data_IF_956889894951
#
_entry.id   IF_956889894951
#
_cell.length_a   1.000
_cell.length_b   1.000
_cell.length_c   1.000
_cell.angle_alpha   90.00
_cell.angle_beta   90.00
_cell.angle_gamma   90.00
#
_symmetry.space_group_name_H-M   'P 1'
#
loop_
_entity.id
_entity.type
_entity.pdbx_description
1 polymer ?
#
# COMPACT_ATOMS: atom_id res chain seq x y z
N UNK A 1 -7.83 10.91 9.85
CA UNK A 1 -7.72 11.44 10.83
C UNK A 1 -6.99 13.05 10.72
N UNK A 2 -5.63 12.61 10.75
CA UNK A 2 -4.54 13.80 10.22
C UNK A 2 -4.84 14.70 9.05
N UNK A 3 -5.31 14.29 8.15
CA UNK A 3 -5.71 15.38 6.82
C UNK A 3 -7.71 15.56 7.41
N UNK A 4 -7.85 15.13 7.87
CA UNK A 4 -9.36 15.88 8.53
C UNK A 4 -9.20 16.93 9.75
N UNK A 5 -8.32 16.91 10.18
CA UNK A 5 -7.44 17.96 11.29
C UNK A 5 -6.60 19.16 10.37
N UNK A 6 -6.39 19.06 9.50
CA UNK A 6 -5.44 20.01 8.46
C UNK A 6 -4.29 20.03 8.81
N UNK A 7 -3.46 19.33 9.48
CA UNK A 7 -2.34 19.05 9.76
C UNK A 7 -1.22 19.70 8.37
N UNK A 8 -0.56 20.86 8.89
CA UNK A 8 0.03 21.47 7.75
C UNK A 8 1.16 20.64 7.60
N UNK A 9 1.14 19.64 6.80
CA UNK A 9 2.32 18.76 6.42
C UNK A 9 3.08 18.37 4.65
N UNK A 10 3.75 18.64 4.14
CA UNK A 10 4.04 18.22 3.09
C UNK A 10 4.00 17.07 2.28
N UNK A 11 4.01 16.07 3.03
CA UNK A 11 3.49 14.95 2.06
C UNK A 11 3.69 13.63 3.12
N UNK A 12 2.70 12.70 3.24
CA UNK A 12 2.31 11.62 3.96
C UNK A 12 3.11 10.18 3.21
N UNK A 13 3.40 9.65 4.47
CA UNK A 13 4.55 7.98 4.30
C UNK A 13 3.37 7.29 4.86
N UNK A 14 2.68 5.92 4.01
CA UNK A 14 1.57 5.35 4.39
C UNK A 14 2.13 3.72 3.98
N UNK A 15 2.11 3.09 5.08
CA UNK A 15 2.19 1.75 5.11
C UNK A 15 1.22 0.94 4.49
N UNK A 16 0.88 0.39 3.09
CA UNK A 16 0.37 -0.42 2.92
C UNK A 16 -0.44 -1.56 3.30
N UNK A 17 0.27 -1.82 4.42
CA UNK A 17 -0.61 -3.03 5.19
C UNK A 17 -0.41 -1.88 6.76
N UNK A 18 -2.00 -2.61 7.26
CA UNK A 18 -1.85 -2.21 8.57
C UNK A 18 -1.31 -3.47 9.68
N UNK A 19 -0.44 -3.21 10.51
CA UNK A 19 0.66 -3.90 11.04
C UNK A 19 0.48 -4.00 12.54
N UNK A 20 -0.52 -2.75 13.13
CA UNK A 20 -0.69 -2.81 14.66
C UNK A 20 -2.09 -3.07 15.27
N UNK A 21 -2.58 -4.54 14.70
CA UNK A 21 -4.13 -4.65 15.18
C UNK A 21 -4.04 -4.92 16.91
N UNK A 22 -5.03 -5.08 17.08
CA UNK A 22 -5.59 -5.66 18.49
C UNK A 22 -5.72 -7.12 18.22
N UNK A 23 -5.48 -7.74 19.76
CA UNK A 23 -5.45 -8.90 19.55
C UNK A 23 -7.28 -9.11 19.45
N UNK A 24 -8.22 -8.46 19.57
CA UNK A 24 -9.38 -8.30 19.82
C UNK A 24 -10.32 -8.48 18.17
N UNK A 25 -8.84 -7.87 17.43
CA UNK A 25 -9.12 -7.58 15.63
C UNK A 25 -8.68 -8.66 15.32
N UNK A 26 -7.18 -9.45 15.41
CA UNK A 26 -6.82 -10.63 15.30
C UNK A 26 -7.95 -11.60 15.24
N UNK A 27 -8.62 -12.24 16.67
CA UNK A 27 -9.64 -12.97 16.58
C UNK A 27 -10.84 -12.71 15.31
N UNK A 28 -11.07 -11.46 15.46
CA UNK A 28 -12.63 -10.90 14.49
C UNK A 28 -12.48 -11.57 13.35
N UNK A 29 -10.55 -11.57 12.78
CA UNK A 29 -10.42 -11.68 11.11
C UNK A 29 -9.79 -12.58 11.28
N UNK A 30 -9.10 -13.25 11.79
CA UNK A 30 -8.56 -14.61 11.73
C UNK A 30 -8.87 -16.17 12.54
N UNK A 31 -10.07 -15.87 13.46
CA UNK A 31 -10.04 -16.42 13.97
C UNK A 31 -9.31 -16.80 15.41
N UNK A 32 -8.21 -16.41 15.56
CA UNK A 32 -7.40 -16.22 16.74
C UNK A 32 -6.17 -15.54 16.73
N UNK A 33 -5.26 -15.35 17.73
CA UNK A 33 -4.00 -14.88 17.93
C UNK A 33 -3.15 -15.39 17.66
N UNK A 34 -2.55 -15.00 16.90
CA UNK A 34 -0.73 -15.63 16.10
C UNK A 34 0.20 -16.12 17.21
N UNK A 35 0.47 -16.90 17.61
CA UNK A 35 1.62 -17.64 18.15
C UNK A 35 2.90 -18.15 17.74
N UNK A 36 4.07 -17.39 18.18
CA UNK A 36 4.67 -15.92 18.61
C UNK A 36 4.00 -15.01 18.13
N UNK A 37 3.63 -13.50 18.52
CA UNK A 37 3.59 -12.52 18.03
C UNK A 37 3.87 -12.09 17.21
N UNK A 38 3.53 -12.07 15.86
CA UNK A 38 4.03 -11.33 14.30
C UNK A 38 2.90 -10.39 13.99
N UNK A 39 3.60 -9.50 13.10
CA UNK A 39 3.13 -8.64 11.81
C UNK A 39 2.12 -9.92 10.95
N UNK A 40 1.13 -9.46 10.88
CA UNK A 40 -0.14 -9.69 9.81
C UNK A 40 -0.26 -8.88 8.83
N UNK A 41 -0.08 -9.27 7.82
CA UNK A 41 -0.33 -8.92 6.32
C UNK A 41 -1.52 -9.20 5.73
N UNK A 42 -2.61 -8.86 5.52
CA UNK A 42 -3.67 -9.07 4.76
C UNK A 42 -4.22 -8.39 3.39
N UNK A 43 -4.24 -9.17 2.25
CA UNK A 43 -4.68 -8.85 0.95
C UNK A 43 -5.47 -7.61 1.17
N UNK A 44 -6.68 -7.19 1.78
CA UNK A 44 -7.46 -6.19 2.24
C UNK A 44 -6.36 -5.09 2.06
N UNK A 45 -5.76 -5.09 2.99
CA UNK A 45 -5.10 -3.86 3.72
C UNK A 45 -4.97 -2.78 2.31
N UNK A 46 -3.77 -3.32 0.96
CA UNK A 46 -3.28 -2.25 0.15
C UNK A 46 -4.84 -1.40 -0.44
N UNK A 47 -5.57 -1.84 -0.85
CA UNK A 47 -6.89 -1.70 -1.64
C UNK A 47 -7.64 -0.45 -0.47
N UNK A 48 -7.19 -0.62 0.58
CA UNK A 48 -7.84 0.25 1.76
C UNK A 48 -7.33 1.66 1.71
N UNK A 49 -5.73 1.57 2.16
CA UNK A 49 -4.83 2.27 2.43
C UNK A 49 -4.80 3.04 1.04
N UNK A 50 -4.60 2.57 -0.24
CA UNK A 50 -4.55 3.37 -1.50
C UNK A 50 -6.03 3.94 -1.59
N UNK A 51 -7.06 3.71 -1.22
CA UNK A 51 -8.37 4.70 -0.58
C UNK A 51 -8.26 5.73 -0.48
N UNK A 52 -7.34 5.69 1.14
CA UNK A 52 -6.85 6.82 1.78
C UNK A 52 -6.02 7.81 1.59
N UNK A 53 -5.28 7.19 0.24
CA UNK A 53 -4.10 7.95 -0.05
C UNK A 53 -4.50 8.92 -1.26
N UNK A 54 -5.43 8.66 -2.22
CA UNK A 54 -6.33 8.99 -2.92
C UNK A 54 -7.18 10.52 -2.55
N UNK A 55 -7.74 9.96 -1.19
CA UNK A 55 -8.55 11.20 -1.00
C UNK A 55 -7.64 12.34 0.16
N UNK A 56 -6.47 12.42 0.31
CA UNK A 56 -5.26 13.00 0.96
C UNK A 56 -5.22 14.22 -0.17
N UNK A 57 -4.90 15.40 -0.18
CA UNK A 57 -4.14 16.54 -1.06
C UNK A 57 -3.18 16.73 -1.35
N UNK A 58 -2.33 16.05 -0.14
CA UNK A 58 -0.79 15.68 -0.33
C UNK A 58 -0.15 14.77 -1.11
N UNK A 59 0.72 14.90 -1.80
CA UNK A 59 1.82 13.52 -2.13
C UNK A 59 1.96 12.44 -1.03
N UNK A 60 1.32 11.77 -1.28
CA UNK A 60 1.56 10.09 -0.15
C UNK A 60 2.67 8.99 -0.84
N UNK A 61 3.75 8.88 -0.22
CA UNK A 61 4.91 7.76 -0.30
C UNK A 61 4.50 6.16 0.39
N UNK A 62 4.07 5.71 -0.71
CA UNK A 62 3.57 4.46 -0.31
C UNK A 62 4.99 3.52 0.21
N UNK A 63 4.85 2.45 0.80
CA UNK A 63 5.99 1.76 1.35
C UNK A 63 5.05 -0.06 1.77
N UNK A 64 6.08 -0.69 2.19
CA UNK A 64 6.24 -2.14 2.33
C UNK A 64 5.34 -2.57 1.25
N UNK A 65 4.85 -2.22 -0.15
CA UNK A 65 3.88 -2.85 -0.98
C UNK A 65 4.63 -4.55 -1.33
N UNK A 66 5.71 -4.70 -1.19
CA UNK A 66 6.18 -5.70 -1.12
C UNK A 66 5.94 -6.43 -0.10
N UNK A 67 5.20 -6.31 1.06
CA UNK A 67 4.86 -7.05 2.10
C UNK A 67 5.93 -7.60 2.74
N UNK A 68 6.70 -6.88 3.34
CA UNK A 68 7.98 -7.06 3.77
C UNK A 68 8.72 -8.27 3.48
N UNK A 69 8.62 -8.53 2.38
CA UNK A 69 9.81 -9.67 1.68
C UNK A 69 8.35 -10.69 1.29
N UNK A 70 7.50 -11.10 1.77
CA UNK A 70 6.37 -11.66 1.54
C UNK A 70 6.26 -12.18 0.33
N UNK A 71 6.23 -11.29 -0.80
CA UNK A 71 5.85 -10.77 -1.92
C UNK A 71 7.11 -10.95 -3.04
N UNK A 72 8.68 -11.34 -2.56
CA UNK A 72 9.51 -11.46 -2.60
C UNK A 72 9.88 -12.84 -3.46
N UNK A 73 9.23 -14.19 -2.72
CA UNK A 73 9.89 -15.30 -3.55
C UNK A 73 9.23 -15.58 -5.24
N UNK A 74 8.64 -14.66 -5.72
CA UNK A 74 9.08 -14.68 -7.75
C UNK A 74 8.87 -13.46 -7.76
N UNK A 75 9.41 -13.14 -8.69
CA UNK A 75 9.82 -11.78 -9.83
C UNK A 75 8.39 -11.59 -10.55
N UNK A 76 7.76 -12.44 -10.59
CA UNK A 76 6.24 -12.02 -11.41
C UNK A 76 5.81 -11.53 -10.07
N UNK A 77 5.68 -11.93 -8.64
CA UNK A 77 4.64 -11.40 -7.88
C UNK A 77 5.07 -9.62 -7.07
N UNK A 78 6.50 -9.72 -7.44
CA UNK A 78 7.28 -8.30 -7.05
C UNK A 78 6.53 -7.05 -8.32
N UNK A 79 6.53 -7.53 -9.64
CA UNK A 79 6.39 -6.86 -11.18
C UNK A 79 4.74 -6.19 -10.58
N UNK A 80 3.76 -7.72 -10.10
CA UNK A 80 2.78 -7.19 -9.95
C UNK A 80 2.36 -6.25 -8.61
N UNK A 81 2.97 -6.36 -7.93
CA UNK A 81 2.89 -5.61 -6.92
C UNK A 81 3.40 -3.98 -6.82
N UNK A 82 4.36 -3.82 -8.18
CA UNK A 82 4.25 -2.64 -8.50
C UNK A 82 3.26 -2.18 -9.51
N UNK A 83 3.03 -3.12 -10.42
CA UNK A 83 1.79 -2.96 -11.09
C UNK A 83 0.66 -1.94 -10.69
N UNK A 84 -0.04 -3.25 -9.32
CA UNK A 84 -1.29 -2.84 -8.48
C UNK A 84 -0.97 -1.31 -7.80
N UNK A 85 0.27 -1.41 -7.25
CA UNK A 85 0.78 0.12 -6.69
C UNK A 85 -0.04 0.94 -7.67
N UNK A 86 1.23 1.28 -8.68
CA UNK A 86 0.63 2.35 -9.60
C UNK A 86 -0.60 2.98 -10.31
N UNK A 87 -1.17 1.62 -10.62
CA UNK A 87 -2.50 1.63 -10.78
C UNK A 87 -3.29 2.84 -9.57
N UNK A 88 -3.62 2.70 -8.50
CA UNK A 88 -3.80 2.99 -7.47
C UNK A 88 -3.81 4.25 -6.93
N UNK A 89 -2.39 4.45 -6.95
CA UNK A 89 -1.59 6.08 -6.68
C UNK A 89 -1.98 7.18 -7.35
N UNK A 90 -1.80 8.55 -6.30
CA UNK A 90 -1.84 9.72 -7.68
C UNK A 90 -0.97 9.99 -8.40
N UNK A 91 -0.97 10.65 -9.33
CA UNK A 91 0.42 11.00 -10.32
C UNK A 91 1.44 11.39 -9.42
N UNK A 92 1.32 12.35 -8.14
CA UNK A 92 2.22 12.57 -7.33
C UNK A 92 2.56 11.91 -6.48
N UNK A 93 2.25 10.93 -6.37
CA UNK A 93 2.54 10.02 -5.39
C UNK A 93 3.37 9.10 -5.78
N UNK A 94 4.40 8.87 -4.63
CA UNK A 94 5.76 7.93 -4.91
C UNK A 94 5.86 6.16 -3.93
N UNK A 95 6.49 5.62 -4.38
CA UNK A 95 6.71 4.18 -3.75
C UNK A 95 8.01 4.40 -2.69
N UNK A 96 8.25 3.67 -1.74
CA UNK A 96 9.50 3.39 -1.16
C UNK A 96 9.96 2.13 -0.77
N UNK A 97 10.64 1.20 -1.60
CA UNK A 97 10.81 -0.12 -1.78
C UNK A 97 11.98 -0.48 -1.25
N UNK A 98 12.32 -1.50 -0.03
CA UNK A 98 13.49 -1.94 0.77
C UNK A 98 14.23 -3.11 -0.38
N UNK A 99 15.31 -2.99 -0.47
CA UNK A 99 15.63 -3.87 -1.48
C UNK A 99 17.28 -4.72 -1.12
N UNK A 100 17.34 -5.74 -1.01
CA UNK A 100 18.77 -6.54 -0.68
C UNK A 100 19.60 -7.10 -2.25
N UNK A 101 20.63 -5.81 -2.54
CA UNK A 101 20.84 -6.07 -4.05
C UNK A 101 22.32 -7.08 -4.00
N UNK A 102 22.41 -7.86 -2.92
CA UNK A 102 23.54 -9.11 -3.14
C UNK A 102 23.80 -9.54 -4.06
N UNK A 103 22.70 -10.43 -4.78
CA UNK A 103 22.63 -11.20 -6.14
C UNK A 103 22.03 -10.65 -7.31
N UNK A 104 21.41 -9.89 -7.19
CA UNK A 104 21.28 -9.16 -8.34
C UNK A 104 21.24 -7.57 -8.44
N UNK A 105 20.62 -7.05 -9.42
CA UNK A 105 21.04 -5.18 -9.45
C UNK A 105 18.97 -5.22 -9.53
N UNK A 106 19.13 -5.06 -7.99
CA UNK A 106 17.03 -4.81 -8.03
C UNK A 106 16.95 -3.40 -7.99
N UNK A 107 17.95 -2.49 -7.53
CA UNK A 107 17.84 -1.04 -8.05
C UNK A 107 17.79 -0.88 -9.69
N UNK A 108 17.83 -1.77 -10.23
CA UNK A 108 17.47 -1.52 -11.93
C UNK A 108 16.22 -2.03 -12.31
N UNK A 109 16.00 -2.93 -11.83
CA UNK A 109 14.95 -4.01 -11.74
C UNK A 109 13.75 -3.20 -11.11
N UNK A 110 13.59 -2.32 -10.53
CA UNK A 110 12.13 -1.54 -9.90
C UNK A 110 12.48 -0.42 -10.32
N UNK A 111 13.58 0.28 -10.72
CA UNK A 111 13.40 1.20 -11.38
C UNK A 111 12.95 1.03 -13.15
N UNK A 112 12.77 0.24 -13.27
CA UNK A 112 12.07 -0.01 -14.66
C UNK A 112 10.82 -0.63 -14.73
N UNK A 113 10.39 -1.11 -13.32
CA UNK A 113 8.75 -1.40 -12.99
C UNK A 113 8.56 0.35 -13.26
N UNK A 114 9.08 0.99 -12.39
CA UNK A 114 8.49 2.40 -11.65
C UNK A 114 8.62 2.92 -13.66
N UNK A 115 9.38 3.06 -14.59
CA UNK A 115 9.50 3.16 -15.89
C UNK A 115 8.01 2.60 -16.58
N UNK A 116 7.45 1.31 -16.62
CA UNK A 116 6.44 0.56 -16.85
C UNK A 116 5.40 1.09 -16.83
N UNK A 117 4.99 1.17 -15.11
CA UNK A 117 3.84 1.44 -14.59
C UNK A 117 3.34 2.86 -14.05
N UNK A 118 4.52 3.99 -14.33
CA UNK A 118 4.18 5.16 -13.60
C UNK A 118 3.01 5.70 -14.35
N UNK A 119 3.02 5.49 -15.86
CA UNK A 119 2.07 5.83 -16.75
C UNK A 119 0.37 5.95 -16.21
N UNK A 120 -0.11 4.50 -15.32
CA UNK A 120 -1.08 4.05 -14.93
C UNK A 120 -1.58 4.66 -13.34
N UNK A 121 -0.62 5.88 -13.29
CA UNK A 121 -0.89 6.54 -12.37
C UNK A 121 -2.35 7.72 -12.15
N UNK A 122 -3.27 7.47 -11.47
CA UNK A 122 -4.71 8.00 -10.99
C UNK A 122 -5.50 7.30 -12.04
N UNK A 123 -5.61 6.06 -12.22
CA UNK A 123 -6.37 4.94 -13.47
C UNK A 123 -7.20 5.10 -12.46
N UNK A 124 -7.49 4.15 -11.20
CA UNK A 124 -8.46 4.21 -10.33
C UNK A 124 -9.13 5.44 -9.87
N UNK A 125 -9.13 6.34 -10.53
CA UNK A 125 -9.59 7.64 -10.15
C UNK A 125 -10.98 7.93 -10.75
N UNK A 126 -10.60 6.81 -12.11
CA UNK A 126 -11.87 7.61 -12.99
C UNK A 126 -12.93 6.33 -13.15
N UNK A 127 -12.65 4.93 -11.90
CA UNK A 127 -13.94 3.75 -12.01
C UNK A 127 -14.12 3.44 -10.94
N UNK A 128 -14.27 4.35 -9.67
CA UNK A 128 -14.73 4.16 -8.33
C UNK A 128 -16.32 5.11 -8.17
N UNK A 129 -17.09 4.34 -8.45
CA UNK A 129 -18.07 4.75 -8.07
C UNK A 129 -18.31 5.09 -6.56
N UNK A 130 -18.79 6.44 -5.92
CA UNK A 130 -18.27 7.30 -4.59
C UNK A 130 -19.48 6.17 -3.40
N UNK A 131 -18.95 5.41 -2.91
CA UNK A 131 -19.96 4.59 -2.14
C UNK A 131 -20.37 4.88 -1.08
N UNK A 132 -21.99 5.51 -1.25
CA UNK A 132 -22.66 5.58 -0.37
C UNK A 132 -21.91 5.27 1.01
N UNK A 133 -21.58 6.78 2.06
CA UNK A 133 -21.94 6.47 3.69
C UNK A 133 -22.83 5.13 3.59
N UNK A 134 -22.25 4.16 4.33
CA UNK A 134 -23.52 3.01 4.74
C UNK A 134 -23.92 3.98 6.33
N UNK A 135 -24.83 4.40 6.44
CA UNK A 135 -25.12 4.37 7.81
C UNK A 135 -24.76 4.03 9.18
N UNK A 136 -24.11 4.06 10.11
CA UNK A 136 -23.64 3.34 11.03
C UNK A 136 -25.00 2.55 12.04
N UNK A 137 -25.53 1.78 12.07
CA UNK A 137 -26.60 1.11 13.32
C UNK A 137 -25.69 0.87 13.96
#
# INVERSE_FOLDING_TARGET
HVVGEGWDVDFFMCCVYERHRSAEELRALLGHVPLPPREVYLEDDPPRMFRAMRQAPQPCLAFKILAAGRLCDRQQWVEAAFESTFRQIKPKDAVIVGMYPEYEDQAAINAEYVRRFNSLSGAAQEDEPVAAAVPGG
#
